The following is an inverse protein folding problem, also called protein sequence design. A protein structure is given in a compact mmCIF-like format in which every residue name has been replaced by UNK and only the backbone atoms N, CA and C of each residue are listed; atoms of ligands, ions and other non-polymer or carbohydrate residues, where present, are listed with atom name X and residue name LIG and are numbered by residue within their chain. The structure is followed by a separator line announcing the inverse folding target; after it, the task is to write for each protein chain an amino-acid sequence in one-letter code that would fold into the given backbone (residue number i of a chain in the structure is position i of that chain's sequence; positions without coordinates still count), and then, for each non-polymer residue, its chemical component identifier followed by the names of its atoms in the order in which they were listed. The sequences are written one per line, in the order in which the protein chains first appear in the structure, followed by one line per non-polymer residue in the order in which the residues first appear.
data_IF_059500839503
#
_entry.id   IF_059500839503
#
_cell.length_a   1.000
_cell.length_b   1.000
_cell.length_c   1.000
_cell.angle_alpha   90.00
_cell.angle_beta   90.00
_cell.angle_gamma   90.00
#
_symmetry.space_group_name_H-M   'P 1'
#
loop_
_entity.id
_entity.type
_entity.pdbx_description
1 polymer ?
#
# COMPACT_ATOMS: atom_id res chain seq x y z
N UNK A 1 -10.90 27.77 -6.20
CA UNK A 1 -11.04 27.42 -5.10
C UNK A 1 -12.24 26.63 -4.36
N UNK A 2 -13.44 26.89 -4.47
CA UNK A 2 -14.52 26.08 -4.25
C UNK A 2 -14.33 24.84 -4.99
N UNK A 3 -13.89 24.48 -6.21
CA UNK A 3 -13.75 23.51 -7.54
C UNK A 3 -12.87 22.63 -6.86
N UNK A 4 -11.49 22.36 -5.65
CA UNK A 4 -10.48 22.14 -5.06
C UNK A 4 -11.19 21.53 -4.06
N UNK A 5 -11.72 21.98 -3.37
CA UNK A 5 -12.33 21.42 -1.89
C UNK A 5 -13.06 21.13 -2.06
N UNK A 6 -14.12 20.15 -3.06
CA UNK A 6 -15.18 19.66 -3.38
C UNK A 6 -14.28 18.49 -4.27
N UNK A 7 -12.95 18.79 -4.31
CA UNK A 7 -12.54 17.45 -5.39
C UNK A 7 -11.64 17.01 -4.08
N UNK A 8 -11.33 17.13 -3.00
CA UNK A 8 -10.43 17.22 -1.87
C UNK A 8 -11.47 15.91 -1.07
N UNK A 9 -12.96 16.33 -1.00
CA UNK A 9 -13.51 15.52 0.13
C UNK A 9 -14.05 15.10 -0.78
N UNK A 10 -13.88 14.41 -2.10
CA UNK A 10 -14.34 13.47 -2.92
C UNK A 10 -13.20 12.47 -3.21
N UNK A 11 -12.41 12.74 -3.36
CA UNK A 11 -11.01 11.79 -3.40
C UNK A 11 -10.76 11.11 -2.18
N UNK A 12 -11.22 11.33 -0.93
CA UNK A 12 -11.30 10.67 0.45
C UNK A 12 -12.62 10.00 0.38
N UNK A 13 -13.78 11.10 0.12
CA UNK A 13 -15.25 9.88 -0.07
C UNK A 13 -14.81 8.37 -1.19
N UNK A 14 -14.09 8.56 -1.84
CA UNK A 14 -13.99 7.27 -2.74
C UNK A 14 -12.67 6.75 -2.52
N UNK A 15 -11.89 7.10 -1.32
CA UNK A 15 -10.84 6.63 -1.36
C UNK A 15 -11.76 5.58 -0.01
N UNK A 16 -12.30 5.83 0.48
CA UNK A 16 -13.03 5.56 1.78
C UNK A 16 -14.35 4.65 1.83
N UNK A 17 -14.97 5.31 0.22
CA UNK A 17 -16.82 4.80 0.06
C UNK A 17 -16.01 3.27 -0.47
N UNK A 18 -16.15 2.23 -0.04
CA UNK A 18 -15.92 0.73 -0.72
C UNK A 18 -17.36 0.40 -1.19
N UNK A 19 -18.19 1.03 -2.51
CA UNK A 19 -19.29 0.32 -2.87
C UNK A 19 -18.58 -1.07 -3.75
N UNK A 20 -19.42 -1.92 -2.54
CA UNK A 20 -19.07 -3.44 -3.45
C UNK A 20 -20.54 -3.27 -3.59
N UNK A 21 -20.13 -4.01 -5.06
CA UNK A 21 -21.27 -4.90 -5.95
C UNK A 21 -20.86 -5.92 -5.90
N UNK A 22 -21.37 -6.50 -5.72
CA UNK A 22 -21.13 -8.48 -5.44
C UNK A 22 -21.86 -9.16 -6.72
N UNK A 23 -20.81 -9.60 -7.74
CA UNK A 23 -21.42 -10.23 -8.59
C UNK A 23 -20.25 -11.09 -9.23
N UNK A 24 -21.13 -12.50 -8.44
CA UNK A 24 -20.64 -13.70 -8.57
C UNK A 24 -19.91 -14.87 -8.26
N UNK A 25 -19.91 -15.91 -7.79
CA UNK A 25 -18.98 -16.80 -7.25
C UNK A 25 -18.77 -18.24 -8.27
N UNK A 26 -17.65 -18.70 -7.70
CA UNK A 26 -17.41 -20.12 -7.76
C UNK A 26 -16.60 -20.26 -9.46
N UNK A 27 -15.81 -21.22 -9.91
CA UNK A 27 -14.51 -22.52 -9.08
C UNK A 27 -13.92 -22.42 -9.96
N UNK A 28 -12.41 -23.19 -9.69
CA UNK A 28 -11.31 -22.84 -9.95
C UNK A 28 -10.96 -23.62 -10.96
N UNK A 29 -9.72 -23.17 -11.83
CA UNK A 29 -8.87 -23.71 -12.59
C UNK A 29 -7.56 -23.94 -12.56
N UNK A 30 -7.31 -24.70 -12.32
CA UNK A 30 -5.86 -25.54 -12.24
C UNK A 30 -5.06 -25.07 -13.42
N UNK A 31 -4.30 -24.26 -13.22
CA UNK A 31 -3.38 -24.01 -14.66
C UNK A 31 -2.28 -24.04 -14.45
N UNK A 32 -0.82 -24.58 -14.73
CA UNK A 32 0.62 -23.94 -14.31
C UNK A 32 1.20 -24.25 -16.06
N UNK A 33 1.80 -22.34 -16.23
CA UNK A 33 2.81 -22.69 -16.94
C UNK A 33 3.09 -20.98 -17.20
N UNK A 34 4.03 -20.92 -18.28
CA UNK A 34 5.54 -20.36 -17.74
C UNK A 34 5.57 -18.88 -17.81
N UNK A 35 6.49 -18.40 -17.15
CA UNK A 35 7.16 -17.28 -17.03
C UNK A 35 8.27 -16.64 -18.23
N UNK A 36 7.92 -15.41 -18.65
CA UNK A 36 8.22 -14.96 -19.75
C UNK A 36 9.45 -13.97 -19.23
N UNK A 37 10.64 -14.09 -19.80
CA UNK A 37 11.81 -13.67 -19.82
C UNK A 37 12.42 -12.23 -20.61
N UNK A 38 12.87 -11.31 -19.91
CA UNK A 38 13.91 -10.55 -20.48
C UNK A 38 13.17 -9.05 -21.24
N UNK A 39 13.31 -7.99 -20.58
CA UNK A 39 14.46 -6.70 -21.21
C UNK A 39 14.80 -6.12 -21.19
N UNK A 40 16.19 -6.38 -19.98
CA UNK A 40 17.15 -5.03 -19.58
C UNK A 40 17.60 -3.89 -20.85
N UNK A 41 17.38 -2.79 -19.96
CA UNK A 41 17.95 -1.38 -20.62
C UNK A 41 17.60 -0.28 -20.11
N UNK A 42 18.02 0.33 -18.84
CA UNK A 42 18.42 1.90 -18.74
C UNK A 42 19.06 1.71 -17.33
N UNK A 43 20.76 1.69 -16.89
CA UNK A 43 21.03 1.54 -15.73
C UNK A 43 21.66 2.97 -15.51
N UNK A 44 21.47 4.15 -15.08
CA UNK A 44 22.39 4.64 -15.15
C UNK A 44 21.77 6.02 -13.92
N UNK A 45 20.77 5.43 -13.23
CA UNK A 45 20.31 6.78 -12.53
C UNK A 45 20.15 5.98 -10.88
N UNK A 46 19.87 4.34 -11.07
CA UNK A 46 19.75 3.56 -9.49
C UNK A 46 21.00 3.87 -8.69
N UNK A 47 22.21 3.99 -9.03
CA UNK A 47 23.17 3.79 -8.51
C UNK A 47 23.50 4.93 -7.03
N UNK A 48 23.37 6.56 -6.91
CA UNK A 48 22.87 7.05 -5.93
C UNK A 48 22.11 6.45 -5.32
N UNK A 49 21.19 5.42 -5.27
CA UNK A 49 19.97 5.33 -4.05
C UNK A 49 20.58 4.56 -3.17
N UNK A 50 21.15 3.42 -3.51
CA UNK A 50 21.85 2.21 -2.85
C UNK A 50 22.73 2.54 -1.71
N UNK A 51 23.08 3.59 -1.89
CA UNK A 51 24.42 3.98 -0.88
C UNK A 51 24.19 3.73 0.70
N UNK A 52 24.88 2.83 1.21
CA UNK A 52 24.25 3.20 3.00
C UNK A 52 25.07 4.55 3.54
N UNK A 53 24.60 5.17 4.41
CA UNK A 53 25.03 6.00 5.33
C UNK A 53 26.08 5.67 5.95
N UNK A 54 27.16 6.11 5.86
CA UNK A 54 28.35 5.54 6.74
C UNK A 54 28.44 6.22 8.29
N UNK A 55 27.83 5.14 9.12
CA UNK A 55 28.00 4.70 10.71
C UNK A 55 29.18 5.17 10.90
N UNK A 56 29.24 6.25 12.13
CA UNK A 56 30.27 6.42 12.79
C UNK A 56 30.45 5.64 13.82
N UNK A 57 31.86 4.95 14.22
CA UNK A 57 32.61 3.77 14.75
C UNK A 57 32.41 4.45 16.39
N UNK A 58 32.32 3.42 17.29
CA UNK A 58 32.41 3.59 18.91
C UNK A 58 32.68 2.38 19.41
N UNK A 59 33.93 2.43 20.61
CA UNK A 59 34.57 0.68 20.62
C UNK A 59 33.17 -0.30 21.46
N UNK A 60 33.99 -1.71 21.66
CA UNK A 60 33.29 -2.42 22.56
C UNK A 60 34.18 -1.99 23.67
N UNK A 61 33.31 -2.52 25.01
CA UNK A 61 34.12 -3.16 26.08
C UNK A 61 33.58 -4.53 26.27
N UNK A 62 34.48 -5.32 26.96
CA UNK A 62 33.91 -6.85 27.33
C UNK A 62 33.43 -7.36 28.84
N UNK A 63 32.50 -8.49 28.75
CA UNK A 63 32.66 -9.44 30.22
C UNK A 63 32.19 -9.23 31.02
N UNK A 64 31.14 -9.97 31.52
CA UNK A 64 30.62 -10.48 33.09
C UNK A 64 30.20 -11.62 32.80
N UNK A 65 30.15 -12.38 34.12
CA UNK A 65 29.98 -13.66 34.22
C UNK A 65 28.14 -14.25 34.46
N UNK A 66 28.10 -15.24 34.26
CA UNK A 66 26.47 -16.21 34.41
C UNK A 66 26.08 -16.59 35.65
N UNK A 67 25.39 -16.65 35.94
CA UNK A 67 24.18 -16.80 37.22
C UNK A 67 23.10 -17.67 36.81
N UNK A 68 23.13 -19.03 36.87
CA UNK A 68 21.92 -20.14 37.10
C UNK A 68 20.66 -19.69 38.06
N UNK A 69 19.93 -19.23 37.30
CA UNK A 69 18.39 -19.13 37.52
C UNK A 69 17.56 -19.98 36.93
N UNK A 70 16.75 -21.11 37.56
CA UNK A 70 16.04 -22.05 37.80
C UNK A 70 14.85 -21.32 37.20
N UNK A 71 14.46 -21.58 35.22
CA UNK A 71 13.46 -20.77 35.00
C UNK A 71 11.85 -21.65 35.12
N UNK A 72 11.31 -21.13 35.71
CA UNK A 72 9.75 -21.29 35.92
C UNK A 72 8.89 -21.41 34.66
N UNK A 73 8.15 -21.84 34.03
CA UNK A 73 7.61 -22.22 32.74
C UNK A 73 7.33 -20.91 32.28
N UNK A 74 8.23 -19.76 31.23
CA UNK A 74 7.86 -18.88 30.50
C UNK A 74 6.57 -19.35 30.02
N UNK A 75 5.79 -18.26 30.31
CA UNK A 75 4.24 -18.17 29.45
C UNK A 75 4.92 -17.90 28.07
N UNK A 76 5.23 -18.50 27.20
CA UNK A 76 5.38 -17.99 25.77
C UNK A 76 4.48 -16.23 24.91
N UNK A 77 5.66 -15.27 25.68
CA UNK A 77 5.57 -14.67 25.12
C UNK A 77 5.46 -14.00 23.86
N UNK A 78 3.84 -13.59 23.42
CA UNK A 78 3.11 -13.74 22.22
C UNK A 78 4.26 -12.39 21.08
N UNK A 79 4.73 -12.71 20.03
CA UNK A 79 5.78 -11.65 19.59
C UNK A 79 4.43 -10.60 18.71
N UNK A 80 4.94 -9.15 19.02
CA UNK A 80 4.14 -8.48 18.68
C UNK A 80 4.45 -7.73 16.95
N UNK A 81 3.09 -8.07 16.48
CA UNK A 81 3.39 -7.92 14.74
C UNK A 81 2.58 -6.56 14.67
N UNK A 82 3.52 -5.41 14.05
CA UNK A 82 3.08 -4.21 13.50
C UNK A 82 2.62 -4.33 12.04
N UNK A 83 1.34 -4.04 11.62
CA UNK A 83 1.41 -3.85 9.60
C UNK A 83 1.19 -2.53 9.93
N UNK A 84 2.24 -1.76 9.04
CA UNK A 84 2.18 -0.31 8.73
C UNK A 84 1.47 -0.11 7.23
N UNK A 85 1.23 0.60 6.62
CA UNK A 85 0.51 1.21 5.27
C UNK A 85 -0.71 1.70 5.05
N UNK A 86 -1.20 1.59 3.89
CA UNK A 86 -2.11 2.41 3.07
C UNK A 86 -3.38 1.58 3.23
N UNK A 87 -4.59 2.02 2.56
CA UNK A 87 -5.84 1.35 2.44
C UNK A 87 -5.61 -0.50 2.13
N UNK A 88 -4.84 -0.99 1.70
CA UNK A 88 -4.66 -2.16 1.81
C UNK A 88 -4.51 -2.91 3.02
N UNK A 89 -3.62 -1.96 3.61
CA UNK A 89 -3.44 -2.69 5.22
C UNK A 89 -4.60 -2.44 5.87
N UNK A 90 -5.48 -1.35 5.64
CA UNK A 90 -6.52 -1.00 6.52
C UNK A 90 -7.45 -2.10 6.49
N UNK A 91 -6.96 -3.02 5.21
CA UNK A 91 -8.51 -3.64 4.79
C UNK A 91 -9.43 -3.22 3.81
N UNK A 92 -9.41 -2.21 3.50
CA UNK A 92 -10.51 -1.58 2.23
C UNK A 92 -11.08 -2.31 1.55
N UNK A 93 -12.31 -2.58 1.51
CA UNK A 93 -12.86 -3.22 0.79
C UNK A 93 -13.81 -4.87 1.25
N UNK A 94 -13.17 -4.83 2.30
CA UNK A 94 -13.62 -6.16 2.87
C UNK A 94 -14.78 -5.79 4.09
N UNK A 95 -14.86 -4.79 4.18
CA UNK A 95 -16.08 -4.72 5.15
C UNK A 95 -15.87 -3.02 4.95
N UNK A 96 -17.24 -2.52 5.79
CA UNK A 96 -16.87 -0.94 5.97
C UNK A 96 -15.79 -0.81 7.64
N UNK A 97 -14.89 -0.24 6.95
CA UNK A 97 -14.25 0.24 7.73
C UNK A 97 -14.46 1.58 8.38
N UNK A 98 -14.12 1.05 9.69
CA UNK A 98 -14.71 2.30 10.82
C UNK A 98 -14.07 3.46 10.78
N UNK A 99 -14.76 4.90 10.51
CA UNK A 99 -14.73 6.00 10.45
C UNK A 99 -15.67 6.84 11.42
N UNK A 100 -14.27 7.91 12.17
CA UNK A 100 -15.40 8.74 13.34
C UNK A 100 -14.62 10.08 12.35
N UNK A 101 -15.47 10.92 12.50
CA UNK A 101 -15.08 11.72 11.87
C UNK A 101 -14.63 12.93 13.17
N UNK A 102 -13.30 13.60 13.07
CA UNK A 102 -12.92 14.46 14.39
C UNK A 102 -12.90 15.89 13.42
N UNK A 103 -12.42 16.73 14.45
CA UNK A 103 -12.25 18.28 14.22
C UNK A 103 -11.02 18.43 13.26
N UNK A 104 -10.18 17.54 12.75
CA UNK A 104 -8.92 17.67 12.32
C UNK A 104 -8.90 16.54 11.03
N UNK A 105 -9.85 15.76 10.80
CA UNK A 105 -10.03 14.33 9.47
C UNK A 105 -10.69 13.06 9.55
N UNK A 106 -10.24 12.01 9.56
CA UNK A 106 -10.89 11.10 9.55
C UNK A 106 -9.91 10.06 10.74
N UNK A 107 -10.67 10.01 11.70
CA UNK A 107 -9.98 8.93 12.70
C UNK A 107 -10.36 7.21 12.43
N UNK A 108 -9.22 6.86 12.36
CA UNK A 108 -8.93 5.04 12.20
C UNK A 108 -8.56 4.58 13.15
N UNK A 109 -8.07 5.04 13.87
CA UNK A 109 -7.66 4.37 15.45
C UNK A 109 -8.43 3.36 16.00
N UNK A 110 -9.55 3.17 15.62
CA UNK A 110 -10.32 1.96 16.28
C UNK A 110 -10.22 0.52 15.49
N UNK A 111 -9.65 1.03 14.52
CA UNK A 111 -9.11 -0.30 13.58
C UNK A 111 -8.06 -0.74 13.87
N UNK A 112 -7.30 -0.13 14.59
CA UNK A 112 -6.01 -0.80 14.88
C UNK A 112 -5.75 -2.09 15.79
N UNK A 113 -6.99 -1.80 16.67
CA UNK A 113 -6.70 -3.50 17.26
C UNK A 113 -8.58 -3.67 16.95
N UNK A 114 -9.33 -3.18 16.35
CA UNK A 114 -10.66 -3.43 15.46
C UNK A 114 -10.70 -3.59 14.17
N UNK A 115 -9.49 -4.07 13.78
CA UNK A 115 -9.64 -4.52 12.17
C UNK A 115 -9.87 -5.78 11.44
N UNK A 116 -10.92 -6.10 10.37
CA UNK A 116 -11.57 -7.36 9.90
C UNK A 116 -10.44 -8.64 10.08
N UNK A 117 -10.89 -9.87 10.69
CA UNK A 117 -10.53 -10.61 10.57
C UNK A 117 -9.77 -10.97 9.39
N UNK A 118 -10.83 -11.20 7.99
CA UNK A 118 -10.13 -11.29 6.94
C UNK A 118 -9.34 -10.69 6.05
N UNK A 119 -9.14 -9.12 6.81
CA UNK A 119 -7.81 -8.61 6.59
C UNK A 119 -6.13 -9.80 6.91
N UNK A 120 -5.39 -8.66 5.73
CA UNK A 120 -4.03 -9.73 5.90
C UNK A 120 -3.71 -10.07 7.41
N UNK A 121 -3.45 -8.74 8.49
CA UNK A 121 -3.54 -8.51 9.66
C UNK A 121 -4.21 -9.67 10.21
N UNK A 122 -5.47 -9.96 9.87
CA UNK A 122 -6.44 -10.69 10.85
C UNK A 122 -6.19 -12.17 10.41
N UNK A 123 -5.56 -12.12 8.76
CA UNK A 123 -5.38 -13.73 8.66
C UNK A 123 -3.59 -14.06 9.00
N UNK A 124 -2.94 -12.79 9.43
CA UNK A 124 -1.41 -13.60 10.31
C UNK A 124 -1.74 -13.92 11.70
N UNK A 125 -2.40 -13.31 12.29
CA UNK A 125 -2.39 -12.96 13.47
C UNK A 125 -3.22 -14.53 13.72
N UNK A 126 -4.37 -14.44 13.14
CA UNK A 126 -4.95 -16.27 13.00
C UNK A 126 -3.99 -17.34 13.31
N UNK A 127 -2.94 -16.70 12.09
CA UNK A 127 -2.12 -18.55 11.81
C UNK A 127 -0.60 -18.41 12.65
N UNK A 128 -0.70 -17.45 13.48
CA UNK A 128 0.44 -17.10 14.70
C UNK A 128 0.11 -16.85 16.16
N UNK A 129 -1.64 -17.40 16.18
CA UNK A 129 -2.47 -17.31 17.14
C UNK A 129 -2.07 -16.32 18.31
N UNK A 130 -2.06 -15.32 17.23
CA UNK A 130 -1.84 -13.73 18.22
C UNK A 130 -3.23 -13.33 18.48
N UNK A 131 -3.53 -12.58 19.55
CA UNK A 131 -4.55 -11.83 20.04
C UNK A 131 -4.15 -10.03 19.34
N UNK A 132 -5.53 -9.53 19.65
CA UNK A 132 -5.52 -7.80 19.32
C UNK A 132 -4.59 -6.69 19.23
N UNK A 133 -3.98 -7.28 21.14
CA UNK A 133 -2.79 -6.77 21.83
C UNK A 133 -1.29 -6.68 20.88
N UNK A 134 -1.04 -8.02 20.51
CA UNK A 134 -0.13 -8.89 19.73
C UNK A 134 0.08 -8.68 18.04
N UNK A 135 -1.16 -8.56 17.69
CA UNK A 135 -1.22 -8.02 15.83
C UNK A 135 -1.81 -6.62 15.59
N UNK A 136 -1.17 -5.44 15.18
CA UNK A 136 -1.21 -3.95 14.86
C UNK A 136 -1.75 -3.82 13.90
N UNK A 137 -2.62 -2.95 13.32
CA UNK A 137 -2.78 -2.62 11.99
C UNK A 137 -2.81 -1.18 12.33
N UNK A 138 -2.06 -0.50 11.81
CA UNK A 138 -1.07 0.56 11.32
C UNK A 138 -1.83 1.29 9.92
N UNK A 139 -3.04 0.76 9.16
CA UNK A 139 -3.16 0.66 8.26
C UNK A 139 -4.04 1.98 7.82
N UNK A 140 -3.48 3.33 6.71
CA UNK A 140 -4.48 4.35 6.52
C UNK A 140 -4.76 4.73 5.20
N UNK A 141 -5.97 4.58 5.04
CA UNK A 141 -6.34 4.68 4.21
C UNK A 141 -5.79 6.27 2.90
N UNK A 142 -5.99 5.97 1.93
CA UNK A 142 -5.29 7.26 0.93
C UNK A 142 -3.84 7.76 1.39
N UNK A 143 -3.16 7.13 2.44
CA UNK A 143 -1.99 7.58 2.76
C UNK A 143 -0.46 7.17 1.50
N UNK A 144 -0.45 8.33 1.38
CA UNK A 144 0.82 8.52 0.13
C UNK A 144 2.24 8.35 0.91
N UNK A 145 3.11 7.93 -0.07
CA UNK A 145 4.59 7.81 0.81
C UNK A 145 5.30 8.92 1.28
N UNK A 146 5.49 9.91 0.93
CA UNK A 146 5.50 11.19 1.87
C UNK A 146 4.75 11.26 2.98
N UNK A 147 3.40 11.14 2.72
CA UNK A 147 2.76 11.24 4.49
C UNK A 147 3.17 10.21 5.32
N UNK A 148 3.57 8.76 5.07
CA UNK A 148 4.25 7.81 5.53
C UNK A 148 5.82 8.41 6.26
N UNK A 149 6.42 9.23 5.75
CA UNK A 149 7.97 9.73 5.86
C UNK A 149 7.54 10.36 6.96
N UNK A 150 6.71 11.10 7.10
CA UNK A 150 6.42 11.93 8.41
C UNK A 150 5.64 11.31 9.88
N UNK A 151 4.94 10.47 9.09
CA UNK A 151 3.96 9.86 10.59
C UNK A 151 5.41 8.59 11.22
N UNK A 152 6.27 8.05 10.76
CA UNK A 152 7.75 7.04 11.03
C UNK A 152 8.24 8.18 11.83
N UNK A 153 8.30 9.63 11.64
CA UNK A 153 9.38 10.45 12.48
C UNK A 153 8.60 11.56 13.27
N UNK A 154 7.27 11.32 13.20
CA UNK A 154 6.46 12.26 14.28
C UNK A 154 5.29 11.65 14.86
N UNK A 155 4.73 10.54 14.43
CA UNK A 155 3.46 10.45 14.42
C UNK A 155 2.28 11.06 13.83
N UNK A 156 2.24 11.90 12.92
CA UNK A 156 1.63 12.62 12.59
C UNK A 156 2.02 13.22 11.40
N UNK A 157 0.76 13.67 10.29
CA UNK A 157 0.85 14.50 9.51
C UNK A 157 0.67 16.09 9.51
N UNK A 158 1.57 16.76 9.21
CA UNK A 158 1.98 18.28 9.16
C UNK A 158 0.97 18.82 8.54
N UNK A 159 0.30 19.09 7.46
CA UNK A 159 -0.79 19.04 6.96
C UNK A 159 -1.37 18.49 5.93
N UNK A 160 -2.33 18.37 5.51
CA UNK A 160 -3.48 17.50 4.70
C UNK A 160 -3.07 17.28 3.62
N UNK A 161 -2.72 16.14 3.21
CA UNK A 161 -2.70 15.85 1.40
C UNK A 161 -3.13 16.28 0.80
N UNK A 162 -3.04 17.05 -0.24
CA UNK A 162 -3.78 17.94 -1.14
C UNK A 162 -4.38 17.24 -2.40
N UNK A 163 -3.81 15.65 -2.37
CA UNK A 163 -4.51 15.03 -3.77
C UNK A 163 -5.23 13.93 -2.63
N UNK A 164 -5.07 12.99 -1.96
CA UNK A 164 -5.76 12.44 -1.05
C UNK A 164 -6.96 12.56 -0.27
N UNK A 165 -6.94 13.99 0.39
CA UNK A 165 -7.24 14.71 0.90
C UNK A 165 -7.46 14.20 2.60
N UNK A 166 -6.56 12.94 3.31
CA UNK A 166 -6.11 12.66 4.23
C UNK A 166 -5.17 13.20 5.52
N UNK A 167 -5.18 13.82 6.33
CA UNK A 167 -4.73 14.04 7.60
C UNK A 167 -4.85 13.01 8.46
N UNK A 168 -3.35 12.59 9.34
CA UNK A 168 -3.48 11.57 10.49
C UNK A 168 -2.55 11.63 11.54
N UNK A 169 -2.98 12.01 12.64
CA UNK A 169 -1.97 12.50 14.07
C UNK A 169 -2.55 11.29 14.65
N UNK A 170 -1.79 10.37 15.05
CA UNK A 170 -1.46 9.59 15.92
C UNK A 170 0.02 9.28 15.94
N UNK A 171 0.39 10.08 17.64
CA UNK A 171 1.53 10.08 18.07
C UNK A 171 2.13 8.09 18.62
N UNK A 172 1.21 7.53 18.86
CA UNK A 172 1.09 5.99 19.35
C UNK A 172 2.19 5.40 18.11
N UNK A 173 1.56 5.40 16.86
CA UNK A 173 2.49 4.61 15.87
C UNK A 173 4.06 4.72 16.30
N UNK A 174 4.57 5.77 17.12
CA UNK A 174 6.03 5.30 17.89
C UNK A 174 6.14 4.11 18.37
N UNK A 175 5.45 4.38 19.41
CA UNK A 175 5.30 3.48 20.33
C UNK A 175 5.53 1.99 20.23
N UNK A 176 4.64 1.57 19.04
CA UNK A 176 3.56 0.29 18.48
C UNK A 176 5.12 0.43 17.46
N UNK A 177 5.60 0.77 16.81
CA UNK A 177 6.82 0.78 15.91
C UNK A 177 8.16 0.42 16.89
N UNK A 178 8.78 0.74 17.82
CA UNK A 178 9.69 0.18 19.29
C UNK A 178 9.66 -0.48 19.61
N UNK A 179 7.92 -0.87 20.41
CA UNK A 179 8.13 -2.50 20.63
C UNK A 179 8.06 -3.13 19.44
N UNK A 180 7.54 -3.37 18.56
CA UNK A 180 7.36 -4.19 17.87
C UNK A 180 8.53 -5.55 17.30
N UNK A 181 7.94 -6.41 17.43
CA UNK A 181 9.20 -8.06 17.36
C UNK A 181 9.39 -8.01 15.48
N UNK A 182 8.19 -7.47 15.09
CA UNK A 182 7.72 -7.66 13.41
C UNK A 182 6.89 -6.62 12.74
N UNK A 183 7.87 -5.72 11.92
CA UNK A 183 7.18 -4.83 11.08
C UNK A 183 6.85 -5.08 10.03
N UNK A 184 5.62 -5.38 9.10
CA UNK A 184 5.71 -5.36 7.85
C UNK A 184 4.86 -3.85 7.50
N UNK A 185 5.98 -3.05 6.11
CA UNK A 185 5.38 -1.68 5.75
C UNK A 185 4.90 -2.11 4.41
N UNK A 186 3.54 -1.85 3.64
CA UNK A 186 2.96 -1.87 2.28
C UNK A 186 2.79 -0.56 2.23
N UNK A 187 2.95 0.15 0.87
CA UNK A 187 3.23 1.38 0.51
C UNK A 187 3.46 1.54 -0.81
N UNK A 188 3.24 2.81 -1.92
CA UNK A 188 4.11 3.32 -3.20
C UNK A 188 2.78 3.09 -3.55
N UNK A 189 2.23 2.51 -4.31
CA UNK A 189 1.21 2.42 -4.93
C UNK A 189 0.39 3.27 -5.31
N UNK A 190 0.04 4.46 -4.05
CA UNK A 190 -0.78 5.67 -3.92
C UNK A 190 0.17 6.79 -4.88
N UNK A 191 1.27 7.08 -4.61
CA UNK A 191 2.06 7.45 -5.09
C UNK A 191 1.81 8.20 -6.61
N UNK A 192 1.14 6.25 -7.37
CA UNK A 192 0.86 6.81 -9.15
C UNK A 192 -0.63 6.96 -9.08
N UNK A 193 -1.22 6.05 -8.04
CA UNK A 193 -2.64 6.17 -8.13
C UNK A 193 -3.74 7.19 -7.93
N UNK A 194 -3.12 8.05 -6.87
CA UNK A 194 -4.16 8.89 -6.34
C UNK A 194 -3.85 9.83 -7.68
N UNK A 195 -3.21 10.54 -8.01
CA UNK A 195 -2.62 11.67 -8.99
C UNK A 195 -3.59 11.15 -10.44
N UNK A 196 -3.50 9.78 -10.57
CA UNK A 196 -4.22 9.34 -11.63
C UNK A 196 -5.68 9.37 -11.69
N UNK A 197 -6.36 9.17 -10.22
CA UNK A 197 -7.67 9.37 -10.15
C UNK A 197 -8.18 10.74 -9.95
N UNK A 198 -7.39 11.58 -9.81
CA UNK A 198 -7.46 13.17 -9.17
C UNK A 198 -7.12 13.79 -11.27
N UNK A 199 -6.33 13.12 -11.57
CA UNK A 199 -6.69 13.72 -13.09
C UNK A 199 -7.70 13.27 -13.42
N UNK A 200 -7.96 12.27 -13.62
CA UNK A 200 -9.49 11.57 -14.07
C UNK A 200 -10.58 12.50 -13.69
N UNK A 201 -10.68 12.89 -13.08
CA UNK A 201 -11.46 13.39 -11.96
C UNK A 201 -11.54 14.95 -12.68
N UNK A 202 -10.40 15.59 -12.97
CA UNK A 202 -10.22 16.98 -13.71
C UNK A 202 -10.76 16.82 -15.18
N UNK A 203 -10.19 15.93 -15.61
CA UNK A 203 -10.73 15.93 -17.11
C UNK A 203 -12.26 15.54 -17.83
N UNK A 204 -12.69 15.05 -16.87
CA UNK A 204 -14.51 15.28 -16.28
C UNK A 204 -14.86 16.26 -15.71
N UNK A 205 -14.24 17.57 -15.12
CA UNK A 205 -14.66 18.19 -14.17
C UNK A 205 -15.51 17.66 -13.62
N UNK A 206 -15.27 16.45 -12.76
CA UNK A 206 -15.52 15.88 -11.63
C UNK A 206 -17.27 15.42 -11.63
N UNK A 207 -17.81 15.28 -12.80
CA UNK A 207 -19.36 15.05 -12.96
C UNK A 207 -19.54 13.61 -12.81
N UNK A 208 -19.01 13.04 -12.40
CA UNK A 208 -19.33 11.47 -11.54
C UNK A 208 -18.53 11.15 -10.64
N UNK A 209 -19.27 10.78 -9.65
CA UNK A 209 -18.53 10.25 -8.04
C UNK A 209 -18.17 8.23 -8.69
N UNK A 210 -18.80 7.92 -9.98
CA UNK A 210 -18.49 6.36 -10.21
C UNK A 210 -17.09 6.81 -11.09
N UNK A 211 -16.56 7.88 -11.31
CA UNK A 211 -15.24 7.66 -12.26
C UNK A 211 -13.98 6.95 -11.87
N UNK A 212 -13.69 7.05 -10.31
CA UNK A 212 -12.54 6.62 -10.04
C UNK A 212 -13.30 5.23 -10.05
N UNK A 213 -14.24 4.54 -9.68
CA UNK A 213 -14.64 3.41 -10.14
C UNK A 213 -14.51 3.01 -12.27
N UNK A 214 -15.14 3.56 -12.36
CA UNK A 214 -14.94 3.50 -13.77
C UNK A 214 -13.34 3.36 -14.22
N UNK A 215 -12.53 3.58 -14.21
CA UNK A 215 -10.96 3.75 -14.22
C UNK A 215 -10.65 2.63 -13.93
N UNK A 216 -10.39 2.43 -12.64
CA UNK A 216 -10.80 1.47 -11.52
C UNK A 216 -10.84 0.23 -12.16
N UNK A 217 -12.43 0.05 -12.41
CA UNK A 217 -13.02 -1.39 -12.21
C UNK A 217 -12.67 -2.34 -13.66
N UNK A 218 -11.44 -2.59 -13.99
CA UNK A 218 -11.31 -3.46 -14.52
C UNK A 218 -11.10 -3.30 -16.08
N UNK A 219 -12.39 -1.76 -16.45
CA UNK A 219 -12.13 -1.37 -17.90
C UNK A 219 -10.82 -0.55 -18.65
N UNK A 220 -9.92 -1.39 -17.81
CA UNK A 220 -8.58 -0.94 -18.64
C UNK A 220 -7.59 -2.37 -18.65
N UNK A 221 -8.25 -3.06 -17.34
CA UNK A 221 -7.54 -4.68 -16.96
C UNK A 221 -7.85 -5.48 -18.39
N UNK A 222 -8.85 -5.54 -19.54
CA UNK A 222 -8.96 -6.46 -20.43
C UNK A 222 -9.15 -5.92 -21.71
N UNK A 223 -8.19 -6.25 -22.77
CA UNK A 223 -8.23 -5.85 -24.05
C UNK A 223 -9.44 -6.63 -24.40
N UNK A 224 -10.38 -6.93 -23.86
CA UNK A 224 -11.58 -7.92 -24.59
C UNK A 224 -12.29 -6.77 -25.25
N UNK A 225 -12.84 -7.13 -26.39
CA UNK A 225 -14.32 -6.39 -26.35
C UNK A 225 -15.17 -5.84 -25.39
N UNK A 226 -15.71 -6.96 -24.73
CA UNK A 226 -16.83 -6.20 -23.39
C UNK A 226 -16.61 -5.60 -22.48
N UNK A 227 -14.86 -5.30 -22.17
CA UNK A 227 -14.11 -4.37 -21.30
C UNK A 227 -14.06 -3.07 -22.05
N UNK A 228 -13.68 -2.89 -23.10
CA UNK A 228 -13.58 -1.71 -23.95
C UNK A 228 -14.95 -1.52 -24.22
N UNK A 229 -16.07 -1.92 -24.21
CA UNK A 229 -17.26 -1.80 -24.64
C UNK A 229 -18.37 -1.09 -22.97
N UNK A 230 -17.91 -1.90 -22.01
CA UNK A 230 -17.91 -1.33 -20.52
C UNK A 230 -17.50 0.14 -20.54
N UNK A 231 -16.65 0.44 -20.62
CA UNK A 231 -15.42 1.53 -20.35
C UNK A 231 -16.09 2.79 -21.27
N UNK A 232 -16.01 2.13 -22.90
CA UNK A 232 -17.32 3.12 -23.64
C UNK A 232 -18.67 3.42 -23.44
N UNK A 233 -19.39 2.10 -22.66
CA UNK A 233 -20.50 2.79 -22.09
C UNK A 233 -20.72 3.34 -20.76
N UNK A 234 -19.90 3.65 -19.84
CA UNK A 234 -19.68 4.30 -18.68
C UNK A 234 -19.46 5.51 -19.06
N UNK A 235 -18.15 5.30 -20.04
CA UNK A 235 -18.30 7.26 -21.04
C UNK A 235 -19.30 7.85 -21.60
N UNK A 236 -20.12 7.66 -21.80
CA UNK A 236 -21.60 7.40 -22.19
C UNK A 236 -22.31 8.07 -21.42
N UNK A 237 -22.75 7.38 -20.25
CA UNK A 237 -23.30 7.56 -19.28
C UNK A 237 -22.81 9.59 -18.36
N UNK A 238 -21.87 9.63 -18.37
CA UNK A 238 -20.98 10.50 -17.94
C UNK A 238 -21.49 11.92 -18.52
N UNK A 239 -22.13 11.88 -19.79
CA UNK A 239 -22.34 12.67 -21.08
C UNK A 239 -21.29 13.90 -21.06
N UNK A 240 -20.21 13.13 -21.48
CA UNK A 240 -18.88 14.15 -21.20
C UNK A 240 -18.48 15.22 -22.97
N UNK A 241 -18.29 16.05 -22.59
CA UNK A 241 -18.23 17.34 -23.69
C UNK A 241 -17.41 16.92 -24.44
N UNK A 242 -16.87 16.82 -25.39
CA UNK A 242 -16.14 16.78 -26.66
C UNK A 242 -14.28 17.16 -25.67
N UNK A 243 -14.60 18.53 -25.37
CA UNK A 243 -13.44 18.56 -24.60
C UNK A 243 -12.93 17.89 -23.44
N UNK A 244 -14.20 17.24 -22.57
CA UNK A 244 -13.88 16.27 -21.83
C UNK A 244 -13.43 14.92 -22.05
N UNK A 245 -14.08 14.56 -23.28
CA UNK A 245 -13.50 13.50 -23.75
C UNK A 245 -12.39 13.27 -24.51
N UNK A 246 -12.06 14.19 -25.39
CA UNK A 246 -10.43 14.36 -25.77
C UNK A 246 -9.40 14.63 -24.19
N UNK A 247 -10.01 15.30 -23.14
CA UNK A 247 -9.10 15.37 -22.42
C UNK A 247 -8.55 13.90 -21.79
N UNK A 248 -9.87 13.09 -21.49
CA UNK A 248 -9.48 11.47 -20.65
C UNK A 248 -8.76 10.93 -21.65
N UNK A 249 -9.07 10.97 -22.89
CA UNK A 249 -8.39 10.12 -24.06
C UNK A 249 -6.77 10.37 -23.73
N UNK A 250 -6.32 11.92 -24.05
CA UNK A 250 -4.88 11.99 -23.49
C UNK A 250 -4.57 11.68 -22.49
N UNK A 251 -4.98 11.74 -21.56
CA UNK A 251 -4.60 11.11 -20.15
C UNK A 251 -4.44 9.50 -20.28
N UNK A 252 -5.26 8.85 -20.68
CA UNK A 252 -5.43 7.34 -20.91
C UNK A 252 -4.07 6.95 -21.75
N UNK A 253 -3.73 8.20 -22.93
CA UNK A 253 -2.43 7.37 -23.91
C UNK A 253 -1.64 8.23 -23.24
N UNK A 254 -1.50 8.53 -22.83
CA UNK A 254 -0.22 10.14 -22.88
C UNK A 254 -0.10 10.18 -20.69
N UNK A 255 -0.97 10.75 -20.39
CA UNK A 255 -0.78 10.85 -19.51
C UNK A 255 -0.26 10.56 -18.20
N UNK A 256 -1.12 9.04 -18.05
CA UNK A 256 -0.47 8.03 -17.27
C UNK A 256 1.00 7.93 -16.96
N UNK A 257 1.35 7.57 -18.14
CA UNK A 257 2.59 7.20 -18.58
C UNK A 257 3.63 8.49 -17.53
N UNK A 258 3.27 9.61 -17.97
CA UNK A 258 3.70 10.94 -17.17
C UNK A 258 3.45 10.52 -15.50
N UNK A 259 2.40 10.58 -15.22
CA UNK A 259 2.19 10.29 -13.64
C UNK A 259 3.13 8.75 -12.74
N UNK A 260 2.99 7.64 -13.86
CA UNK A 260 4.23 6.90 -13.45
C UNK A 260 5.79 7.49 -13.25
N UNK A 261 6.02 7.96 -14.40
CA UNK A 261 7.45 8.45 -14.75
C UNK A 261 7.74 9.51 -13.48
N UNK A 262 6.51 10.33 -12.97
CA UNK A 262 6.96 11.55 -12.18
C UNK A 262 6.92 10.83 -10.65
N UNK A 263 6.31 9.65 -10.51
CA UNK A 263 5.82 8.98 -9.11
C UNK A 263 7.33 8.32 -8.69
N UNK A 264 7.72 7.60 -9.77
CA UNK A 264 8.64 6.61 -9.46
C UNK A 264 9.92 7.43 -8.56
N UNK A 265 10.66 8.36 -8.92
CA UNK A 265 11.17 8.89 -7.69
C UNK A 265 11.21 9.38 -6.52
N UNK A 266 9.70 9.59 -6.40
CA UNK A 266 9.08 10.11 -5.36
C UNK A 266 9.39 9.27 -4.44
N UNK A 267 8.19 8.17 -5.24
CA UNK A 267 7.83 6.93 -4.21
C UNK A 267 9.41 5.84 -3.85
N UNK A 268 10.29 5.74 -4.40
CA UNK A 268 11.66 5.03 -3.94
C UNK A 268 11.85 6.30 -2.86
N UNK A 269 12.34 7.12 -3.24
CA UNK A 269 13.59 7.69 -1.84
C UNK A 269 12.46 8.05 -1.12
N UNK A 270 10.84 7.90 -1.00
CA UNK A 270 10.37 7.92 0.23
C UNK A 270 10.28 6.49 1.00
N UNK A 271 10.16 5.41 0.09
CA UNK A 271 10.18 4.39 0.41
C UNK A 271 11.63 3.75 1.13
N UNK A 272 12.48 4.29 1.21
CA UNK A 272 13.99 4.31 1.41
C UNK A 272 13.88 4.60 2.86
N UNK A 273 13.57 6.12 3.26
CA UNK A 273 13.46 7.11 4.02
C UNK A 273 12.79 6.60 5.49
N UNK A 274 11.24 5.63 4.83
CA UNK A 274 10.32 4.86 5.65
C UNK A 274 11.46 3.95 6.31
N UNK A 275 11.99 3.22 5.35
CA UNK A 275 12.15 1.63 6.01
C UNK A 275 14.02 2.13 6.75
N UNK A 276 14.72 3.51 6.61
CA UNK A 276 15.56 3.55 7.34
C UNK A 276 15.31 4.58 8.44
N UNK A 277 14.07 4.80 8.60
CA UNK A 277 13.49 5.49 9.84
C UNK A 277 13.27 4.63 10.97
N UNK A 278 11.65 3.65 10.12
CA UNK A 278 11.71 2.58 10.84
C UNK A 278 12.71 1.27 11.63
N UNK A 279 14.18 1.02 10.79
CA UNK A 279 15.11 0.40 11.30
C UNK A 279 16.06 1.24 12.60
N UNK A 280 16.12 2.23 12.13
CA UNK A 280 17.00 3.46 13.56
C UNK A 280 15.68 3.85 14.56
N UNK A 281 14.40 3.37 14.25
CA UNK A 281 13.67 3.04 15.71
C UNK A 281 13.16 2.21 16.15
N UNK A 282 13.91 1.28 15.29
CA UNK A 282 13.83 -0.40 15.87
C UNK A 282 14.99 -1.32 15.00
N UNK A 283 16.13 -1.30 15.80
CA UNK A 283 16.91 -1.79 15.19
C UNK A 283 16.69 -3.48 15.31
N UNK A 284 16.18 -4.22 16.11
CA UNK A 284 15.90 -5.40 16.55
C UNK A 284 14.93 -6.37 15.93
N UNK A 285 13.90 -5.33 15.30
CA UNK A 285 12.73 -6.08 14.38
C UNK A 285 12.98 -6.32 13.18
N UNK A 286 12.10 -7.77 12.54
CA UNK A 286 12.43 -8.65 11.76
C UNK A 286 11.58 -7.45 10.57
N UNK A 287 11.69 -6.92 9.91
CA UNK A 287 11.40 -5.52 9.10
C UNK A 287 11.01 -6.60 7.54
N UNK A 288 9.54 -6.06 6.97
CA UNK A 288 9.33 -7.07 6.08
C UNK A 288 8.74 -5.96 5.20
N UNK A 289 9.43 -5.74 4.05
CA UNK A 289 8.87 -4.84 2.76
C UNK A 289 7.90 -5.69 1.84
N UNK A 290 6.53 -5.49 1.82
CA UNK A 290 5.96 -5.70 1.24
C UNK A 290 6.09 -5.41 0.12
N UNK A 291 5.83 -5.98 -1.58
CA UNK A 291 5.54 -5.70 -2.65
C UNK A 291 4.40 -5.01 -2.81
N UNK A 292 4.43 -4.45 -4.35
CA UNK A 292 2.88 -3.83 -4.85
C UNK A 292 2.50 -4.97 -6.02
N UNK A 293 1.39 -4.82 -5.17
CA UNK A 293 0.37 -5.53 -6.66
C UNK A 293 -0.30 -4.38 -7.63
N UNK A 294 -0.19 -4.68 -8.81
CA UNK A 294 -0.24 -4.22 -9.67
C UNK A 294 -1.84 -3.87 -9.93
N UNK A 295 -2.45 -2.67 -9.78
CA UNK A 295 -4.42 -2.67 -10.15
C UNK A 295 -4.50 -2.59 -11.44
N UNK A 296 -3.36 -2.71 -12.41
CA UNK A 296 -3.64 -2.51 -14.28
C UNK A 296 -3.01 -3.29 -15.25
N UNK A 297 -2.52 -4.47 -14.92
CA UNK A 297 -1.47 -4.67 -15.15
C UNK A 297 -1.55 -4.73 -16.98
N UNK A 298 -2.68 -4.58 -17.71
CA UNK A 298 -2.86 -4.49 -18.78
C UNK A 298 -2.41 -2.76 -20.02
N UNK A 299 -2.33 -2.51 -18.77
CA UNK A 299 -1.78 -0.53 -19.27
C UNK A 299 0.06 -0.66 -19.31
N UNK A 300 0.50 -0.51 -20.36
CA UNK A 300 2.31 -0.44 -19.89
C UNK A 300 2.99 0.31 -19.16
N UNK A 301 2.20 1.29 -19.06
CA UNK A 301 2.68 2.33 -18.03
C UNK A 301 2.55 1.55 -16.49
N UNK A 302 1.63 1.22 -16.17
CA UNK A 302 1.41 0.67 -14.88
C UNK A 302 2.30 -0.34 -14.98
N UNK A 303 2.12 -1.48 -15.80
CA UNK A 303 2.75 -2.49 -15.27
C UNK A 303 4.68 -2.40 -15.32
N UNK A 304 4.79 -0.94 -16.24
CA UNK A 304 6.65 -0.50 -16.09
C UNK A 304 6.84 -0.19 -14.57
N UNK A 305 5.63 0.76 -14.04
CA UNK A 305 5.58 1.61 -12.67
C UNK A 305 6.13 0.20 -11.64
N UNK A 306 5.19 -0.63 -11.83
CA UNK A 306 4.61 -1.71 -10.66
C UNK A 306 6.09 -2.37 -10.87
N UNK A 307 6.55 -3.25 -11.74
CA UNK A 307 7.78 -3.81 -12.38
C UNK A 307 9.10 -3.22 -11.76
N UNK A 308 8.91 -2.09 -11.85
CA UNK A 308 10.56 -0.87 -11.43
C UNK A 308 9.94 -0.84 -9.52
N UNK A 309 9.16 -0.14 -9.15
CA UNK A 309 8.91 -0.39 -7.78
C UNK A 309 9.06 -1.71 -7.11
N UNK A 310 8.58 -3.23 -7.46
CA UNK A 310 8.69 -3.83 -7.15
C UNK A 310 10.43 -4.38 -7.30
N UNK A 311 10.80 -4.35 -8.01
CA UNK A 311 12.33 -4.39 -8.25
C UNK A 311 13.65 -3.75 -7.21
N UNK A 312 12.78 -2.31 -7.35
CA UNK A 312 13.44 -1.18 -6.05
C UNK A 312 13.26 -2.22 -4.80
N UNK A 313 11.90 -2.15 -4.38
CA UNK A 313 11.84 -2.96 -3.12
C UNK A 313 12.53 -3.80 -2.90
N UNK A 314 12.55 -4.92 -3.83
CA UNK A 314 13.53 -6.11 -3.93
C UNK A 314 14.79 -5.55 -3.33
N UNK A 315 15.51 -4.97 -4.26
CA UNK A 315 17.33 -4.25 -4.27
C UNK A 315 17.24 -3.51 -2.72
N UNK A 316 16.21 -2.90 -2.01
CA UNK A 316 16.73 -2.31 -0.71
C UNK A 316 15.79 -2.95 0.07
N UNK A 317 15.72 -4.05 -0.12
CA UNK A 317 15.30 -5.22 1.66
C UNK A 317 16.49 -6.00 1.36
N UNK A 318 17.51 -6.26 0.41
CA UNK A 318 18.81 -6.87 0.07
C UNK A 318 20.13 -5.32 0.71
N UNK A 319 20.46 -4.16 0.37
CA UNK A 319 20.77 -3.38 1.10
C UNK A 319 20.57 -3.55 2.42
N UNK A 320 19.17 -2.75 3.30
CA UNK A 320 19.01 -2.83 4.95
C UNK A 320 18.67 -3.87 5.68
N UNK A 321 19.28 -5.25 4.83
CA UNK A 321 19.01 -6.51 5.61
C UNK A 321 17.57 -6.70 6.12
N UNK A 322 16.32 -6.69 5.57
CA UNK A 322 15.32 -6.79 6.03
C UNK A 322 14.74 -7.80 4.44
N UNK A 323 13.32 -8.65 5.03
CA UNK A 323 12.66 -9.50 3.86
C UNK A 323 11.72 -8.79 3.21
N UNK A 324 12.02 -9.13 1.79
CA UNK A 324 11.01 -8.68 0.79
C UNK A 324 9.82 -9.79 0.72
N UNK A 325 8.55 -9.05 0.43
CA UNK A 325 7.72 -10.15 0.56
C UNK A 325 6.83 -9.89 -1.11
N UNK A 326 7.20 -11.03 -1.78
CA UNK A 326 6.37 -10.72 -3.31
C UNK A 326 4.96 -11.09 -2.80
N UNK A 327 4.25 -10.18 -3.55
CA UNK A 327 2.51 -10.42 -3.42
C UNK A 327 2.08 -10.28 -4.87
N UNK A 328 2.93 -10.23 -5.90
CA UNK A 328 2.27 -9.94 -7.44
C UNK A 328 0.93 -10.51 -7.80
N UNK A 329 0.50 -12.26 -7.24
CA UNK A 329 -0.67 -12.38 -7.33
C UNK A 329 -2.12 -11.97 -6.26
N UNK A 330 -1.72 -11.12 -5.58
CA UNK A 330 -2.77 -10.37 -5.22
C UNK A 330 -3.89 -10.57 -5.52
N UNK A 331 -5.27 -11.44 -5.78
CA UNK A 331 -6.39 -11.09 -6.21
C UNK A 331 -7.30 -9.78 -5.51
N UNK A 332 -7.22 -8.69 -6.77
CA UNK A 332 -8.70 -8.20 -6.41
C UNK A 332 -9.85 -7.90 -6.77
N UNK A 333 -10.52 -6.77 -6.44
CA UNK A 333 -11.21 -6.30 -6.76
C UNK A 333 -11.52 -5.37 -7.50
N UNK A 334 -12.59 -5.25 -8.37
CA UNK A 334 -12.38 -3.93 -9.36
C UNK A 334 -12.27 -2.50 -9.38
N UNK A 335 -12.20 -2.33 -7.80
CA UNK A 335 -11.82 -1.04 -7.09
C UNK A 335 -10.09 -0.99 -7.06
N UNK A 336 -9.29 -2.15 -6.85
CA UNK A 336 -7.72 -2.58 -7.16
C UNK A 336 -7.65 -3.28 -5.94
N UNK A 337 -8.44 -3.33 -4.50
CA UNK A 337 -8.18 -3.44 -3.50
C UNK A 337 -8.18 -5.11 -3.07
N UNK A 338 -7.54 -5.86 -2.84
CA UNK A 338 -7.77 -7.07 -2.62
C UNK A 338 -8.98 -7.84 -2.05
N UNK A 339 -9.20 -8.98 -2.51
CA UNK A 339 -10.01 -9.72 -2.32
C UNK A 339 -9.97 -10.24 -0.98
N UNK A 340 -11.24 -11.12 -0.16
CA UNK A 340 -10.85 -12.27 0.96
C UNK A 340 -9.56 -13.12 0.18
N UNK A 341 -9.43 -13.58 -0.58
CA UNK A 341 -8.44 -15.00 -1.30
C UNK A 341 -7.18 -14.01 -1.36
N UNK A 342 -7.25 -12.36 -1.82
CA UNK A 342 -6.33 -11.67 -1.88
C UNK A 342 -5.02 -11.33 -0.37
N UNK A 343 -6.38 -11.22 0.85
CA UNK A 343 -5.43 -11.22 1.78
C UNK A 343 -5.22 -12.18 2.17
N UNK A 344 -5.77 -13.67 2.02
CA UNK A 344 -5.80 -14.60 2.76
C UNK A 344 -4.09 -15.14 1.77
N UNK A 345 -3.44 -14.75 1.03
CA UNK A 345 -2.37 -15.10 -0.19
C UNK A 345 -1.14 -13.77 0.34
N UNK A 346 -1.58 -12.43 0.55
CA UNK A 346 -0.96 -11.66 0.94
C UNK A 346 -0.28 -12.40 2.55
N UNK A 347 -1.18 -12.74 3.39
CA UNK A 347 -0.66 -13.22 5.08
C UNK A 347 0.23 -14.28 5.01
N UNK A 348 -0.42 -15.55 3.81
CA UNK A 348 0.34 -16.20 4.07
C UNK A 348 1.64 -16.24 3.41
N UNK A 349 2.05 -15.03 2.47
CA UNK A 349 3.16 -14.89 2.23
C UNK A 349 4.15 -14.42 3.45
N UNK A 350 3.39 -13.32 3.96
CA UNK A 350 4.06 -12.59 5.49
C UNK A 350 4.53 -13.27 6.34
N UNK A 351 3.84 -14.81 6.62
CA UNK A 351 3.71 -15.41 7.47
C UNK A 351 4.97 -16.97 7.29
N UNK A 352 5.16 -16.47 5.64
CA UNK A 352 6.06 -17.41 5.68
C UNK A 352 7.85 -16.47 6.03
N UNK A 353 7.31 -15.30 5.12
CA UNK A 353 8.54 -14.78 5.97
C UNK A 353 9.05 -14.31 7.13
N UNK A 354 8.11 -14.23 7.98
CA UNK A 354 8.49 -14.53 9.17
C UNK A 354 8.98 -15.58 9.58
N UNK A 355 8.33 -17.16 9.42
CA UNK A 355 9.10 -18.16 9.46
C UNK A 355 10.15 -18.73 9.32
N UNK A 356 10.67 -18.06 8.56
CA UNK A 356 11.76 -17.87 7.78
C UNK A 356 13.24 -16.94 7.80
N UNK A 357 12.85 -16.06 8.71
CA UNK A 357 13.92 -15.24 9.07
C UNK A 357 14.56 -15.78 10.76
#
# INVERSE_FOLDING_TARGET
MKKKLISLALSAAMLFAGFSISAFAEEPLTGSEPEPAAAEAVEEEENSLFRKPSAEQKPETTEGEAADETAEPEEEKQPLYVALGDSICAGVGLTSVQYAHNLMGVDVSYNFKGYPDACYVGQVAQTLGLDRDHAINLGLPGLMSADLVELVKTGKMSEMNTLSGCQYDYPEILEYLKEADIISIQMGSNDAFVPTVVAIGNATNWKSEDLASIVLSGNLRSKDPETRAAFQASMKKLRLTKSETDAVWNLVTSGMNKICTDAYPVSTANIRSVVETVRALNPDAQILLIGATNPVPLLPSWSNYFNKLNKFQKQLAEVYDIDYVAVPYAQTELDGHPTVSGHKYIAKKIVKAIQNG
#
